data_IF_171684102927
#
_entry.id   IF_171684102927
#
_cell.length_a   1.000
_cell.length_b   1.000
_cell.length_c   1.000
_cell.angle_alpha   90.00
_cell.angle_beta   90.00
_cell.angle_gamma   90.00
#
_symmetry.space_group_name_H-M   'P 1'
#
loop_
_entity.id
_entity.type
_entity.pdbx_description
1 polymer ?
#
# COMPACT_ATOMS: atom_id res chain seq x y z
N UNK A 1 -17.00 8.78 27.81
CA UNK A 1 -16.13 8.18 26.91
C UNK A 1 -16.93 7.99 25.22
N UNK A 2 -15.29 7.74 24.34
CA UNK A 2 -15.56 7.87 23.38
C UNK A 2 -16.67 7.08 22.82
N UNK A 3 -17.24 7.27 21.60
CA UNK A 3 -18.20 6.77 20.68
C UNK A 3 -17.46 5.76 19.92
N UNK A 4 -18.58 4.54 19.92
CA UNK A 4 -17.83 3.89 18.37
C UNK A 4 -17.60 4.62 17.10
N UNK A 5 -18.19 5.56 17.17
CA UNK A 5 -17.65 6.27 15.81
C UNK A 5 -16.34 6.79 16.17
N UNK A 6 -15.94 7.70 17.34
CA UNK A 6 -14.79 8.38 17.68
C UNK A 6 -13.28 6.96 17.77
N UNK A 7 -13.73 5.86 18.01
CA UNK A 7 -12.97 4.50 18.11
C UNK A 7 -12.75 3.93 16.55
N UNK A 8 -13.88 3.96 15.66
CA UNK A 8 -13.21 3.81 13.89
C UNK A 8 -12.44 5.36 13.20
N UNK A 9 -12.76 6.29 14.10
CA UNK A 9 -12.37 7.81 13.28
C UNK A 9 -10.71 7.48 13.66
N UNK A 10 -10.29 7.29 14.89
CA UNK A 10 -8.84 6.90 15.56
C UNK A 10 -8.45 5.61 14.73
N UNK A 11 -9.16 4.87 14.27
CA UNK A 11 -8.45 3.77 13.81
C UNK A 11 -8.49 3.99 12.25
N UNK A 12 -9.14 5.03 11.51
CA UNK A 12 -9.04 4.91 10.51
C UNK A 12 -8.20 6.93 10.36
N UNK A 13 -7.56 7.04 10.87
CA UNK A 13 -6.79 8.89 10.58
C UNK A 13 -5.67 8.52 10.24
N UNK A 14 -5.49 7.20 9.40
CA UNK A 14 -4.51 7.49 8.36
C UNK A 14 -4.45 8.16 7.56
N UNK A 15 -2.88 8.71 7.29
CA UNK A 15 -3.02 9.60 5.99
C UNK A 15 -2.71 8.30 4.19
N UNK A 16 -4.04 8.66 3.55
CA UNK A 16 -3.83 7.70 2.39
C UNK A 16 -3.08 8.71 1.04
N UNK A 17 -2.92 7.45 0.08
CA UNK A 17 -2.12 7.72 -1.24
C UNK A 17 -2.96 6.95 -2.17
N UNK A 18 -4.04 7.80 -3.03
CA UNK A 18 -4.52 7.06 -4.31
C UNK A 18 -3.33 7.09 -5.62
N UNK A 19 -3.13 6.06 -6.20
CA UNK A 19 -2.16 6.28 -7.41
C UNK A 19 -3.06 5.12 -8.40
N UNK A 20 -2.72 5.38 -9.59
CA UNK A 20 -3.11 4.73 -10.88
C UNK A 20 -1.93 4.79 -11.69
N UNK A 21 -2.00 3.57 -12.42
CA UNK A 21 -0.97 3.40 -13.86
C UNK A 21 -1.04 2.57 -14.28
N UNK A 22 -1.00 2.68 -15.62
CA UNK A 22 -1.22 2.06 -16.99
C UNK A 22 -0.33 1.09 -17.35
N UNK A 23 1.10 0.97 -16.35
CA UNK A 23 1.62 0.25 -16.54
C UNK A 23 2.96 0.30 -15.56
N UNK A 24 2.77 -0.58 -14.21
CA UNK A 24 3.45 -0.54 -13.20
C UNK A 24 4.65 -1.43 -13.34
N UNK A 25 4.93 -2.46 -14.38
CA UNK A 25 6.42 -3.87 -14.26
C UNK A 25 7.53 -2.49 -14.01
N UNK A 26 7.28 -1.41 -12.76
CA UNK A 26 8.37 -1.11 -12.68
C UNK A 26 7.85 -0.31 -11.12
N UNK A 27 9.15 -0.72 -9.99
CA UNK A 27 8.41 -0.18 -9.15
C UNK A 27 8.15 1.47 -9.06
N UNK A 28 6.68 1.57 -8.80
CA UNK A 28 6.49 2.88 -8.49
C UNK A 28 6.15 3.14 -7.04
N UNK A 29 6.20 4.52 -6.30
CA UNK A 29 5.58 4.87 -5.08
C UNK A 29 4.31 5.00 -5.01
N UNK A 30 4.27 4.06 -3.90
CA UNK A 30 2.23 3.87 -3.63
C UNK A 30 2.00 5.06 -2.37
N UNK A 31 3.30 5.37 -1.36
CA UNK A 31 3.12 5.97 -0.31
C UNK A 31 4.24 7.71 -0.50
N UNK A 32 4.11 8.04 0.54
CA UNK A 32 5.25 9.14 0.61
C UNK A 32 6.56 8.63 2.00
N UNK A 33 7.68 9.54 1.30
CA UNK A 33 8.65 9.08 2.37
C UNK A 33 8.36 9.51 3.88
N UNK A 34 8.44 8.50 4.65
CA UNK A 34 8.16 8.84 6.15
C UNK A 34 9.42 10.03 7.05
N UNK A 35 9.22 10.63 7.73
CA UNK A 35 9.98 12.11 7.84
C UNK A 35 11.34 11.02 8.29
N UNK A 36 12.70 11.91 8.88
CA UNK A 36 13.86 11.39 9.14
C UNK A 36 13.64 10.47 10.71
N UNK A 37 14.06 8.97 10.17
CA UNK A 37 14.17 8.20 11.70
C UNK A 37 12.73 7.38 11.95
N UNK A 38 12.14 7.73 11.11
CA UNK A 38 10.52 7.00 11.16
C UNK A 38 9.92 5.80 10.27
N UNK A 39 9.52 5.12 10.44
CA UNK A 39 8.74 3.57 9.48
C UNK A 39 7.88 3.98 8.99
N UNK A 40 7.62 3.22 7.65
CA UNK A 40 5.49 3.36 7.35
C UNK A 40 5.34 2.29 7.99
N UNK A 41 3.81 2.27 8.42
CA UNK A 41 3.00 1.37 8.61
C UNK A 41 1.62 1.51 8.27
N UNK A 42 1.80 0.16 7.06
CA UNK A 42 0.01 -0.14 6.39
C UNK A 42 -0.74 -0.65 7.12
N UNK A 43 -1.56 0.32 7.26
CA UNK A 43 -2.97 -0.31 7.90
C UNK A 43 -3.56 -1.12 6.43
N UNK A 44 -4.23 -0.25 5.69
CA UNK A 44 -4.82 -0.83 4.68
C UNK A 44 -4.77 -0.61 3.10
N UNK A 45 -4.80 -1.50 2.63
CA UNK A 45 -5.24 -1.66 0.66
C UNK A 45 -6.33 -1.55 0.31
N UNK A 46 -6.72 -0.82 -0.93
CA UNK A 46 -7.46 -1.10 -1.66
C UNK A 46 -6.54 -0.99 -3.43
N UNK A 47 -7.08 -2.46 -3.86
CA UNK A 47 -6.16 -1.94 -4.85
C UNK A 47 -7.32 -3.26 -6.23
N UNK A 48 -6.82 -2.30 -7.09
CA UNK A 48 -8.18 -3.10 -8.50
C UNK A 48 -7.11 -2.58 -9.88
N UNK A 49 -7.57 -3.88 -10.64
CA UNK A 49 -6.66 -4.29 -12.23
C UNK A 49 -7.86 -4.63 -12.97
N UNK A 50 -7.09 -4.21 -14.10
CA UNK A 50 -7.83 -4.66 -15.43
C UNK A 50 -7.49 -5.80 -16.06
N UNK A 51 -6.26 -6.13 -15.55
CA UNK A 51 -5.49 -6.55 -16.26
C UNK A 51 -5.20 -8.14 -15.59
N UNK A 52 -5.33 -9.41 -15.38
CA UNK A 52 -4.96 -10.36 -14.48
C UNK A 52 -3.36 -10.30 -14.30
N UNK A 53 -2.76 -10.20 -13.08
CA UNK A 53 -1.27 -10.12 -12.54
C UNK A 53 -1.27 -10.61 -11.25
N UNK A 54 0.16 -10.96 -11.27
CA UNK A 54 1.04 -10.72 -9.60
C UNK A 54 0.98 -9.07 -8.88
N UNK A 55 0.67 -8.74 -8.43
CA UNK A 55 0.91 -7.15 -7.70
C UNK A 55 1.61 -7.43 -6.29
N UNK A 56 2.97 -7.11 -5.81
CA UNK A 56 4.02 -7.19 -5.39
C UNK A 56 3.83 -5.49 -4.48
N UNK A 57 4.00 -5.74 -3.52
CA UNK A 57 4.73 -4.69 -2.33
C UNK A 57 5.80 -4.19 -2.01
N UNK A 58 6.72 -3.58 -2.33
CA UNK A 58 8.41 -3.45 -2.31
C UNK A 58 8.50 -2.17 -0.96
N UNK A 59 9.31 -2.50 -0.43
CA UNK A 59 10.40 -1.69 0.18
C UNK A 59 10.95 -0.59 -0.51
N UNK A 60 11.07 0.57 -1.02
CA UNK A 60 11.84 1.66 -1.35
C UNK A 60 13.85 1.14 -1.29
N UNK A 61 14.14 1.11 -2.25
CA UNK A 61 15.82 0.57 -2.02
C UNK A 61 16.45 -0.55 -2.00
N UNK A 62 15.47 -1.60 -1.01
CA UNK A 62 15.80 -2.76 -1.14
C UNK A 62 15.31 -3.67 -2.00
N UNK A 63 13.83 -3.59 -2.10
CA UNK A 63 13.28 -4.46 -3.19
C UNK A 63 12.58 -5.65 -2.36
N UNK A 64 12.78 -5.05 -0.95
CA UNK A 64 12.15 -6.50 -0.32
C UNK A 64 10.74 -6.51 -0.40
N UNK A 65 10.54 -7.33 -0.91
CA UNK A 65 8.76 -8.17 -0.92
C UNK A 65 8.44 -7.89 0.32
N UNK A 66 7.19 -7.17 1.44
CA UNK A 66 6.55 -6.97 2.61
C UNK A 66 5.08 -8.13 2.25
N UNK A 67 4.64 -7.66 0.77
CA UNK A 67 3.31 -8.83 0.27
C UNK A 67 3.31 -9.00 -0.72
N UNK A 68 2.60 -9.98 -1.37
CA UNK A 68 1.91 -10.03 -3.05
C UNK A 68 0.38 -10.23 -2.67
N UNK A 69 -0.22 -9.76 -3.78
CA UNK A 69 -1.52 -10.60 -3.75
C UNK A 69 -1.49 -10.81 -5.54
N UNK A 70 -2.38 -12.26 -6.15
CA UNK A 70 -2.39 -12.28 -7.11
C UNK A 70 -3.77 -11.70 -7.41
N UNK A 71 -3.74 -10.58 -8.18
CA UNK A 71 -5.46 -10.07 -8.84
C UNK A 71 -5.48 -10.89 -10.18
N UNK A 72 -6.97 -11.32 -10.23
CA UNK A 72 -7.74 -11.79 -11.62
C UNK A 72 -8.15 -10.76 -12.44
N UNK A 73 -8.35 -11.07 -13.50
CA UNK A 73 -8.67 -9.92 -14.72
C UNK A 73 -9.80 -9.06 -13.85
N UNK A 74 -9.87 -7.62 -14.49
CA UNK A 74 -11.74 -7.02 -14.00
C UNK A 74 -11.68 -6.80 -12.29
N UNK A 75 -10.82 -7.25 -11.08
CA UNK A 75 -10.70 -7.30 -10.07
C UNK A 75 -10.60 -6.31 -9.29
N UNK A 76 -10.92 -6.44 -7.95
CA UNK A 76 -10.71 -5.62 -6.94
C UNK A 76 -10.22 -6.74 -5.56
N UNK A 77 -9.52 -6.24 -4.71
CA UNK A 77 -8.57 -6.70 -3.62
C UNK A 77 -8.83 -5.85 -2.90
N UNK A 78 -9.58 -5.81 -1.31
CA UNK A 78 -9.23 -5.28 -0.28
C UNK A 78 -8.30 -6.47 0.76
N UNK A 79 -6.92 -5.68 1.34
CA UNK A 79 -5.90 -6.17 2.32
C UNK A 79 -6.38 -5.31 3.54
N UNK A 80 -6.27 -5.45 4.56
CA UNK A 80 -6.20 -4.88 5.99
C UNK A 80 -5.04 -5.61 6.83
N UNK A 81 -3.96 -5.27 6.73
CA UNK A 81 -2.88 -5.64 7.56
C UNK A 81 -2.78 -5.32 9.05
N UNK A 82 -3.54 -4.47 9.10
CA UNK A 82 -4.13 -3.73 10.41
C UNK A 82 -2.60 -3.03 11.34
N UNK A 83 -1.87 -2.28 10.57
CA UNK A 83 -0.26 -1.82 11.09
C UNK A 83 0.46 -3.43 11.24
N UNK A 84 0.12 -4.86 11.03
CA UNK A 84 1.19 -5.50 11.01
C UNK A 84 2.74 -5.21 9.84
N UNK A 85 2.07 -4.61 8.59
CA UNK A 85 3.18 -4.03 7.55
C UNK A 85 3.91 -3.13 8.19
N UNK A 86 4.90 -3.00 8.67
CA UNK A 86 5.75 -1.89 8.85
C UNK A 86 7.24 -2.26 8.15
N UNK A 87 7.38 -1.40 7.65
CA UNK A 87 8.76 -1.44 6.40
C UNK A 87 10.14 -1.09 7.64
N UNK A 88 10.80 -2.59 7.22
CA UNK A 88 12.13 -2.74 7.84
C UNK A 88 13.47 -1.40 8.28
N UNK A 89 13.24 -0.34 6.93
CA UNK A 89 13.84 0.57 7.26
C UNK A 89 13.11 2.03 6.99
N UNK A 90 13.72 2.80 7.44
CA UNK A 90 13.12 3.76 8.21
C UNK A 90 13.47 5.03 6.76
N UNK A 91 12.41 5.59 6.73
CA UNK A 91 12.01 6.52 5.55
C UNK A 91 12.29 6.29 4.13
N UNK A 92 11.91 4.99 4.25
CA UNK A 92 11.31 4.44 2.74
C UNK A 92 10.22 4.19 2.50
N UNK A 93 9.54 4.43 1.32
CA UNK A 93 8.34 4.34 0.75
C UNK A 93 7.80 2.99 0.41
N UNK A 94 6.21 2.59 0.23
CA UNK A 94 6.03 1.39 0.00
C UNK A 94 5.90 1.62 -1.39
N UNK A 95 6.52 0.22 -2.33
CA UNK A 95 6.44 0.77 -3.18
C UNK A 95 5.14 -0.09 -4.18
N UNK A 96 4.43 -0.24 -5.49
CA UNK A 96 3.91 -1.71 -6.42
C UNK A 96 5.16 -1.58 -7.43
N UNK A 97 4.83 -2.83 -7.31
CA UNK A 97 5.45 -3.72 -8.87
C UNK A 97 4.38 -4.66 -9.35
N UNK A 98 3.98 -4.60 -10.99
CA UNK A 98 3.10 -5.62 -11.10
C UNK A 98 3.67 -6.42 -12.17
N UNK A 99 3.69 -7.69 -11.91
CA UNK A 99 4.30 -8.68 -12.82
C UNK A 99 3.39 -8.58 -14.40
N UNK A 100 2.63 -7.81 -14.83
CA UNK A 100 2.25 -7.84 -16.44
C UNK A 100 1.77 -6.21 -16.23
N UNK A 101 1.48 -5.63 -18.00
CA UNK A 101 1.19 -4.06 -17.94
C UNK A 101 -0.38 -4.07 -18.03
N UNK A 102 -1.11 -3.31 -17.52
CA UNK A 102 -2.00 -3.27 -17.09
C UNK A 102 -2.68 -1.76 -16.24
N UNK A 103 -3.80 -1.58 -16.22
CA UNK A 103 -4.00 -0.81 -15.46
C UNK A 103 -4.74 -0.93 -13.90
N UNK A 104 -3.67 -0.33 -13.01
CA UNK A 104 -3.99 -0.76 -11.67
C UNK A 104 -4.30 1.04 -11.13
N UNK A 105 -4.97 0.60 -10.28
CA UNK A 105 -5.87 1.48 -9.26
C UNK A 105 -5.37 1.41 -7.80
N UNK A 106 -5.02 2.13 -7.12
CA UNK A 106 -4.11 1.73 -5.34
C UNK A 106 -4.62 2.79 -4.73
N UNK A 107 -5.40 2.33 -3.61
CA UNK A 107 -5.36 3.46 -2.45
C UNK A 107 -4.77 2.82 -1.20
N UNK A 108 -4.05 3.31 -0.73
CA UNK A 108 -2.72 2.75 0.84
C UNK A 108 -3.06 3.67 2.20
N UNK A 109 -3.65 3.21 3.11
CA UNK A 109 -4.00 3.73 4.41
C UNK A 109 -2.74 3.42 5.12
N UNK A 110 -2.00 4.59 6.03
CA UNK A 110 -0.88 4.24 6.92
C UNK A 110 -0.25 5.13 7.28
N UNK A 111 0.07 5.38 8.51
CA UNK A 111 0.79 6.03 9.29
C UNK A 111 2.70 5.82 9.67
N UNK A 112 3.04 6.87 10.27
CA UNK A 112 4.16 6.92 10.55
C UNK A 112 4.82 7.05 11.79
N UNK A 113 5.42 6.10 12.78
CA UNK A 113 6.44 5.43 14.23
C UNK A 113 7.68 5.92 13.78
#
# INVERSE_FOLDING_TARGET
MPTNRDLQNTIYSGTHTYTTSANMTSAADLTTAPPAGQHLVVTDILIATDTAMVFQFLEETSGTVIGSVRLIDNSSYFASPRGRWRLPVSGKKLQGDAGASGNVYITVWYYFE
#
